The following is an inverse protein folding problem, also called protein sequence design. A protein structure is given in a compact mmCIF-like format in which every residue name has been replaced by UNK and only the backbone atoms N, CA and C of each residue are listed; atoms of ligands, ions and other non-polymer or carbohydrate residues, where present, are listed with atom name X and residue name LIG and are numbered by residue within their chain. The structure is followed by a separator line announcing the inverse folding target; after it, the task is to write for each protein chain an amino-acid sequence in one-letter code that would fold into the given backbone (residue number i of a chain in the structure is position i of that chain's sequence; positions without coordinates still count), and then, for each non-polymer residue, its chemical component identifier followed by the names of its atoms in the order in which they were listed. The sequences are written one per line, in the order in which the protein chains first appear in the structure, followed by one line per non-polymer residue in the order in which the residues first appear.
data_IF_579325144709
#
_entry.id   IF_579325144709
#
_cell.length_a   1.000
_cell.length_b   1.000
_cell.length_c   1.000
_cell.angle_alpha   90.00
_cell.angle_beta   90.00
_cell.angle_gamma   90.00
#
_symmetry.space_group_name_H-M   'P 1'
#
loop_
_entity.id
_entity.type
_entity.pdbx_description
1 polymer ?
#
# COMPACT_ATOMS: atom_id res chain seq x y z
N UNK A 1 -42.71 -28.55 -10.27
CA UNK A 1 -41.86 -28.11 -11.23
C UNK A 1 -40.41 -27.43 -11.54
N UNK A 2 -39.71 -28.27 -11.44
CA UNK A 2 -38.36 -27.60 -11.29
C UNK A 2 -37.51 -26.90 -12.17
N UNK A 3 -37.07 -25.57 -12.19
CA UNK A 3 -36.40 -24.85 -13.45
C UNK A 3 -34.71 -25.37 -13.54
N UNK A 4 -34.86 -25.96 -13.95
CA UNK A 4 -33.47 -26.03 -14.27
C UNK A 4 -33.02 -25.24 -15.23
N UNK A 5 -31.91 -24.70 -14.66
CA UNK A 5 -31.25 -23.96 -16.05
C UNK A 5 -30.73 -24.35 -17.22
N UNK A 6 -30.42 -24.17 -17.98
CA UNK A 6 -30.11 -24.49 -19.77
C UNK A 6 -27.99 -24.25 -19.51
N UNK A 7 -28.01 -25.35 -20.36
CA UNK A 7 -26.24 -25.53 -20.23
C UNK A 7 -25.91 -23.98 -20.81
N UNK A 8 -26.81 -23.06 -21.68
CA UNK A 8 -26.04 -21.77 -22.10
C UNK A 8 -26.40 -21.11 -20.88
N UNK A 9 -27.10 -21.27 -20.10
CA UNK A 9 -27.43 -19.84 -19.01
C UNK A 9 -26.06 -20.44 -17.88
N UNK A 10 -26.14 -21.45 -17.73
CA UNK A 10 -25.30 -22.25 -16.80
C UNK A 10 -23.63 -21.53 -17.58
N UNK A 11 -23.50 -21.55 -18.67
CA UNK A 11 -22.08 -20.84 -19.19
C UNK A 11 -21.93 -19.49 -18.98
N UNK A 12 -22.97 -18.84 -19.17
CA UNK A 12 -23.31 -17.30 -19.16
C UNK A 12 -23.10 -16.80 -17.47
N UNK A 13 -23.29 -17.85 -16.51
CA UNK A 13 -23.16 -17.69 -15.09
C UNK A 13 -21.75 -17.70 -14.34
N UNK A 14 -21.26 -19.02 -15.17
CA UNK A 14 -20.08 -19.60 -15.05
C UNK A 14 -18.48 -17.88 -15.36
N UNK A 15 -18.94 -17.73 -16.79
CA UNK A 15 -18.29 -16.46 -17.20
C UNK A 15 -18.75 -15.22 -16.50
N UNK A 16 -19.90 -15.23 -16.00
CA UNK A 16 -19.89 -14.14 -15.57
C UNK A 16 -19.32 -13.87 -13.80
N UNK A 17 -19.22 -14.58 -13.27
CA UNK A 17 -18.44 -14.95 -12.00
C UNK A 17 -17.24 -14.89 -12.18
N UNK A 18 -16.46 -15.46 -13.39
CA UNK A 18 -15.23 -15.56 -13.66
C UNK A 18 -14.60 -13.57 -13.68
N UNK A 19 -15.94 -13.30 -14.78
CA UNK A 19 -15.98 -11.46 -14.73
C UNK A 19 -15.73 -10.26 -14.10
N UNK A 20 -16.30 -11.05 -12.93
CA UNK A 20 -17.06 -10.47 -11.89
C UNK A 20 -15.59 -10.45 -10.06
N UNK A 21 -15.12 -11.63 -10.54
CA UNK A 21 -14.24 -12.22 -9.53
C UNK A 21 -12.75 -11.26 -9.23
N UNK A 22 -12.42 -10.69 -10.08
CA UNK A 22 -11.56 -9.82 -10.17
C UNK A 22 -11.39 -8.66 -9.44
N UNK A 23 -12.77 -7.96 -9.26
CA UNK A 23 -13.11 -6.80 -8.78
C UNK A 23 -13.95 -7.30 -7.35
N UNK A 24 -14.64 -8.27 -7.18
CA UNK A 24 -14.68 -8.94 -5.72
C UNK A 24 -13.53 -9.06 -4.95
N UNK A 25 -12.62 -9.78 -5.52
CA UNK A 25 -11.38 -10.43 -4.53
C UNK A 25 -10.79 -8.78 -4.45
N UNK A 26 -10.46 -7.17 -4.98
CA UNK A 26 -9.94 -6.24 -5.04
C UNK A 26 -10.63 -6.00 -3.74
N UNK A 27 -11.91 -5.95 -4.01
CA UNK A 27 -12.97 -5.30 -2.94
C UNK A 27 -12.46 -5.85 -1.38
N UNK A 28 -12.42 -7.06 -1.42
CA UNK A 28 -12.18 -7.72 -0.04
C UNK A 28 -10.87 -7.82 0.13
N UNK A 29 -9.76 -7.51 -0.71
CA UNK A 29 -8.28 -6.89 -0.15
C UNK A 29 -8.41 -5.47 -0.23
N UNK A 30 -9.20 -4.37 -0.43
CA UNK A 30 -9.07 -3.44 0.13
C UNK A 30 -10.11 -3.15 1.51
N UNK A 31 -10.98 -3.72 1.78
CA UNK A 31 -11.51 -3.84 2.59
C UNK A 31 -11.36 -4.35 3.71
N UNK A 32 -10.15 -5.55 3.84
CA UNK A 32 -10.15 -6.02 4.81
C UNK A 32 -9.46 -5.34 6.07
N UNK A 33 -9.87 -5.99 7.50
CA UNK A 33 -9.32 -5.31 8.47
C UNK A 33 -8.17 -5.12 8.67
N UNK A 34 -7.37 -6.22 8.41
CA UNK A 34 -6.14 -7.00 8.71
C UNK A 34 -4.94 -6.38 7.53
N UNK A 35 -4.14 -5.23 7.98
CA UNK A 35 -2.96 -4.49 7.06
C UNK A 35 -3.03 -3.95 5.56
N UNK A 36 -4.96 -3.19 5.83
CA UNK A 36 -5.41 -2.30 4.91
C UNK A 36 -4.84 -0.70 4.90
N UNK A 37 -3.62 -1.23 4.84
CA UNK A 37 -2.34 0.09 4.75
C UNK A 37 -2.47 0.62 2.91
N UNK A 38 -2.76 2.08 2.63
CA UNK A 38 -2.69 2.69 1.98
C UNK A 38 -1.68 2.05 0.28
N UNK A 39 -0.83 1.41 0.59
CA UNK A 39 0.27 1.04 -0.19
C UNK A 39 -0.28 -0.14 -1.06
N UNK A 40 -1.40 -0.76 -0.33
CA UNK A 40 -1.90 -1.54 -1.24
C UNK A 40 -2.83 -1.21 -2.67
N UNK A 41 -3.70 0.06 -2.16
CA UNK A 41 -3.94 0.02 -3.29
C UNK A 41 -3.95 0.53 -4.59
N UNK A 42 -2.54 1.00 -5.01
CA UNK A 42 -2.07 1.14 -6.21
C UNK A 42 -1.88 -0.45 -6.92
N UNK A 43 -1.02 -1.71 -6.20
CA UNK A 43 -1.09 -3.13 -6.88
C UNK A 43 -2.13 -3.49 -6.87
N UNK A 44 -3.21 -3.34 -5.91
CA UNK A 44 -4.72 -3.85 -6.04
C UNK A 44 -5.32 -3.87 -7.35
N UNK A 45 -5.13 -2.41 -7.77
CA UNK A 45 -6.36 -1.54 -8.77
C UNK A 45 -5.49 -1.81 -10.24
N UNK A 46 -3.80 -1.74 -10.27
CA UNK A 46 -3.23 -2.06 -11.30
C UNK A 46 -3.66 -3.78 -11.52
N UNK A 47 -3.08 -5.01 -10.46
CA UNK A 47 -4.12 -6.28 -10.74
C UNK A 47 -5.37 -6.60 -11.37
N UNK A 48 -6.05 -5.35 -10.49
CA UNK A 48 -7.60 -5.78 -11.60
C UNK A 48 -7.70 -5.41 -12.81
N UNK A 49 -7.12 -3.95 -13.37
CA UNK A 49 -6.75 -3.96 -14.37
C UNK A 49 -6.06 -4.89 -15.44
N UNK A 50 -5.11 -5.32 -15.02
CA UNK A 50 -4.21 -6.48 -15.75
C UNK A 50 -4.95 -7.49 -15.74
N UNK A 51 -5.88 -8.11 -14.59
CA UNK A 51 -6.68 -9.31 -14.92
C UNK A 51 -8.17 -8.98 -15.48
N UNK A 52 -8.73 -8.07 -15.57
CA UNK A 52 -9.77 -7.82 -17.07
C UNK A 52 -9.37 -7.28 -18.62
N UNK A 53 -8.32 -6.97 -18.51
CA UNK A 53 -7.28 -6.88 -19.86
C UNK A 53 -7.64 -8.45 -20.39
N UNK A 54 -6.78 -9.17 -19.78
CA UNK A 54 -6.94 -10.58 -19.80
C UNK A 54 -8.40 -11.13 -20.18
N UNK A 55 -9.50 -10.95 -19.41
CA UNK A 55 -10.85 -11.35 -19.59
C UNK A 55 -11.22 -10.57 -21.19
N UNK A 56 -11.02 -9.35 -21.59
CA UNK A 56 -11.78 -8.78 -22.33
C UNK A 56 -11.10 -9.36 -23.66
N UNK A 57 -9.69 -9.73 -23.72
CA UNK A 57 -9.38 -10.23 -24.80
C UNK A 57 -9.30 -11.78 -25.01
N UNK A 58 -10.16 -12.43 -23.62
CA UNK A 58 -10.10 -14.06 -23.84
C UNK A 58 -11.50 -14.45 -24.46
N UNK A 59 -11.52 -15.98 -24.97
CA UNK A 59 -12.79 -16.62 -25.63
C UNK A 59 -13.88 -17.03 -24.86
N UNK A 60 -14.49 -15.73 -24.62
CA UNK A 60 -16.03 -15.47 -23.58
C UNK A 60 -16.56 -15.46 -24.75
N UNK A 61 -17.72 -16.92 -24.32
CA UNK A 61 -18.98 -16.61 -25.48
C UNK A 61 -19.95 -15.17 -25.72
N UNK A 62 -20.32 -15.09 -23.98
CA UNK A 62 -21.38 -14.17 -23.39
C UNK A 62 -20.80 -13.00 -22.84
N UNK A 63 -20.37 -13.35 -21.99
CA UNK A 63 -19.37 -12.29 -21.13
C UNK A 63 -18.26 -10.96 -21.36
N UNK A 64 -18.06 -11.05 -22.48
CA UNK A 64 -16.52 -10.51 -23.27
C UNK A 64 -17.14 -9.18 -22.97
N UNK A 65 -18.57 -8.49 -23.16
CA UNK A 65 -19.13 -7.03 -23.24
C UNK A 65 -19.21 -6.39 -21.46
N UNK A 66 -19.00 -7.64 -20.61
CA UNK A 66 -19.34 -7.34 -19.19
C UNK A 66 -17.75 -6.96 -18.62
N UNK A 67 -16.98 -7.96 -19.28
CA UNK A 67 -15.37 -7.92 -19.23
C UNK A 67 -14.97 -6.50 -19.51
N UNK A 68 -15.42 -6.23 -20.72
CA UNK A 68 -14.91 -4.55 -21.34
C UNK A 68 -15.36 -3.61 -20.24
N UNK A 69 -17.18 -3.42 -20.18
CA UNK A 69 -17.20 -2.54 -19.19
C UNK A 69 -16.79 -2.45 -17.73
N UNK A 70 -16.62 -3.81 -17.39
CA UNK A 70 -15.68 -3.55 -15.73
C UNK A 70 -14.15 -3.09 -16.30
N UNK A 71 -13.80 -3.07 -17.16
CA UNK A 71 -12.28 -2.73 -17.57
C UNK A 71 -12.12 -1.03 -17.74
N UNK A 72 -13.32 -0.86 -18.73
CA UNK A 72 -13.64 0.61 -18.89
C UNK A 72 -13.75 1.72 -17.51
N UNK A 73 -14.54 0.76 -16.31
CA UNK A 73 -14.90 1.59 -15.52
C UNK A 73 -13.93 1.53 -14.42
N UNK A 74 -13.01 0.64 -14.46
CA UNK A 74 -11.61 1.19 -14.02
C UNK A 74 -10.92 1.72 -14.03
N UNK A 75 -10.77 1.48 -15.79
CA UNK A 75 -9.47 2.45 -15.91
C UNK A 75 -9.98 4.52 -15.86
N UNK A 76 -11.46 4.11 -16.32
CA UNK A 76 -12.38 5.71 -15.76
C UNK A 76 -11.87 6.67 -14.34
N UNK A 77 -12.50 5.23 -13.65
CA UNK A 77 -12.79 5.28 -11.64
C UNK A 77 -11.32 5.99 -11.21
N UNK A 78 -10.07 5.12 -11.84
CA UNK A 78 -8.79 5.13 -11.25
C UNK A 78 -7.93 5.70 -11.98
N UNK A 79 -8.23 7.07 -13.07
CA UNK A 79 -7.33 7.20 -14.52
C UNK A 79 -6.50 8.11 -13.17
N UNK A 80 -6.49 9.01 -12.34
CA UNK A 80 -5.74 9.48 -11.58
C UNK A 80 -4.48 8.75 -10.90
N UNK A 81 -5.02 7.41 -10.18
CA UNK A 81 -3.80 6.36 -10.22
C UNK A 81 -3.15 6.03 -11.06
N UNK A 82 -3.35 5.51 -12.31
CA UNK A 82 -2.65 4.85 -13.03
C UNK A 82 -1.75 5.56 -13.67
N UNK A 83 -1.99 6.90 -13.87
CA UNK A 83 -1.00 8.38 -13.84
C UNK A 83 -0.26 8.73 -12.45
N UNK A 84 1.02 8.51 -12.57
CA UNK A 84 2.08 8.48 -11.79
C UNK A 84 2.53 10.30 -11.46
N UNK A 85 2.18 10.85 -12.38
CA UNK A 85 2.42 12.30 -12.17
C UNK A 85 1.62 13.27 -11.54
N UNK A 86 0.16 12.76 -11.20
CA UNK A 86 -0.92 12.86 -10.27
C UNK A 86 -0.47 12.94 -9.01
N UNK A 87 -1.29 13.81 -8.22
CA UNK A 87 -0.94 13.80 -6.68
C UNK A 87 -1.32 12.46 -6.06
N UNK A 88 -2.36 12.04 -6.53
CA UNK A 88 -3.53 10.42 -6.06
C UNK A 88 -2.13 9.60 -6.47
N UNK A 89 -1.50 9.99 -7.87
CA UNK A 89 -0.88 8.61 -8.02
C UNK A 89 0.59 8.32 -7.50
N UNK A 90 1.32 9.72 -7.43
CA UNK A 90 2.38 9.80 -6.73
C UNK A 90 2.12 9.08 -5.36
N UNK A 91 1.10 9.26 -4.57
CA UNK A 91 0.95 9.34 -2.82
C UNK A 91 0.68 7.45 -2.70
N UNK A 92 -0.10 7.01 -3.71
CA UNK A 92 -0.72 5.71 -3.99
C UNK A 92 0.77 4.51 -3.96
N UNK A 93 1.77 5.76 -4.77
CA UNK A 93 2.82 4.62 -5.42
C UNK A 93 3.80 4.82 -4.75
N UNK A 94 4.29 6.34 -3.78
CA UNK A 94 5.05 6.26 -2.25
C UNK A 94 4.77 5.29 -1.42
N UNK A 95 3.62 4.96 -1.06
CA UNK A 95 3.08 4.46 -0.13
C UNK A 95 3.44 2.58 -0.30
N UNK A 96 3.08 2.12 -2.02
CA UNK A 96 3.65 0.85 -2.22
C UNK A 96 4.77 0.98 -2.33
N UNK A 97 5.88 1.36 -2.44
CA UNK A 97 7.09 1.47 -2.25
C UNK A 97 7.52 1.22 -0.97
N UNK A 98 6.83 2.20 -0.36
CA UNK A 98 7.53 2.12 0.98
C UNK A 98 6.66 0.59 1.93
N UNK A 99 5.98 0.28 1.43
CA UNK A 99 5.34 -1.01 1.86
C UNK A 99 6.06 -2.69 1.74
N UNK A 100 7.33 -2.85 2.74
CA UNK A 100 7.59 -4.78 2.40
C UNK A 100 7.30 -5.44 1.66
N UNK A 101 5.51 -5.69 1.49
CA UNK A 101 4.92 -6.58 1.15
C UNK A 101 5.06 -6.33 -1.05
N UNK A 102 4.74 -4.91 -0.94
CA UNK A 102 4.72 -5.25 -2.99
C UNK A 102 6.27 -4.27 -3.47
N UNK A 103 6.95 -3.22 -2.41
CA UNK A 103 8.19 -2.92 -3.16
C UNK A 103 7.44 -2.35 -4.65
N UNK A 104 8.63 -3.42 -5.43
CA UNK A 104 8.86 -3.00 -6.82
C UNK A 104 7.68 -3.90 -7.93
N UNK A 105 6.87 -4.65 -7.11
CA UNK A 105 6.54 -6.39 -7.77
C UNK A 105 5.78 -5.59 -8.95
N UNK A 106 4.93 -4.74 -8.81
CA UNK A 106 3.61 -4.05 -9.70
C UNK A 106 4.52 -2.87 -10.34
N UNK A 107 5.82 -2.63 -10.89
CA UNK A 107 6.56 -2.00 -11.98
C UNK A 107 6.40 -2.48 -13.68
N UNK A 108 6.21 -3.52 -13.38
CA UNK A 108 5.87 -4.25 -14.97
C UNK A 108 4.43 -3.97 -15.46
N UNK A 109 3.23 -3.36 -14.29
CA UNK A 109 2.23 -3.17 -14.82
C UNK A 109 2.52 -1.45 -15.22
N UNK A 110 2.87 -0.46 -14.71
CA UNK A 110 3.07 0.78 -14.93
C UNK A 110 3.83 0.95 -16.77
N UNK A 111 3.97 2.53 -16.88
CA UNK A 111 4.53 3.07 -18.04
C UNK A 111 6.46 3.59 -17.81
N UNK A 112 7.16 4.35 -18.57
CA UNK A 112 8.53 4.62 -18.54
C UNK A 112 8.85 5.35 -17.63
N UNK A 113 7.99 6.25 -16.52
CA UNK A 113 7.82 6.76 -15.72
C UNK A 113 8.50 6.53 -14.58
N UNK A 114 9.03 4.85 -14.60
CA UNK A 114 9.35 4.31 -12.99
C UNK A 114 11.07 5.15 -12.30
N UNK A 115 11.28 5.61 -13.23
CA UNK A 115 12.55 6.09 -13.61
C UNK A 115 12.27 7.40 -12.47
N UNK A 116 11.92 8.42 -12.58
CA UNK A 116 11.02 9.32 -11.99
C UNK A 116 10.49 9.21 -10.89
N UNK A 117 9.66 8.18 -10.73
CA UNK A 117 9.24 7.75 -9.27
C UNK A 117 10.63 7.38 -8.20
N UNK A 118 11.23 6.48 -8.88
CA UNK A 118 12.43 6.18 -7.95
C UNK A 118 13.74 7.62 -7.61
N UNK A 119 13.76 8.62 -8.63
CA UNK A 119 14.42 9.12 -8.20
C UNK A 119 13.37 10.25 -6.91
N UNK A 120 12.31 10.63 -7.52
CA UNK A 120 11.43 11.03 -6.36
C UNK A 120 11.40 10.45 -5.05
N UNK A 121 11.50 9.14 -4.88
CA UNK A 121 11.21 8.10 -3.37
C UNK A 121 12.56 8.09 -2.95
N UNK A 122 13.63 8.25 -3.71
CA UNK A 122 15.23 8.59 -3.08
C UNK A 122 15.35 10.24 -2.56
N UNK A 123 14.84 11.27 -3.28
CA UNK A 123 15.03 12.56 -2.79
C UNK A 123 13.80 12.57 -1.82
N UNK A 124 12.73 11.97 -1.26
CA UNK A 124 12.12 11.83 0.02
C UNK A 124 12.95 10.98 1.03
N UNK A 125 13.88 10.19 0.76
CA UNK A 125 14.48 9.61 1.63
C UNK A 125 15.40 10.64 2.35
N UNK A 126 16.28 11.22 0.93
CA UNK A 126 17.35 12.37 1.49
C UNK A 126 16.70 13.74 2.44
N UNK A 127 15.27 14.19 1.88
CA UNK A 127 14.38 14.71 2.53
C UNK A 127 14.67 14.38 4.55
N UNK A 128 13.97 13.52 4.40
CA UNK A 128 13.47 12.52 5.87
C UNK A 128 15.50 12.61 6.59
N UNK A 129 16.37 12.02 5.88
CA UNK A 129 17.80 12.23 6.48
C UNK A 129 18.45 13.31 7.16
N UNK A 130 18.01 14.49 6.23
CA UNK A 130 18.64 16.07 6.02
C UNK A 130 17.59 16.22 7.46
N UNK A 131 16.76 16.32 7.62
CA UNK A 131 15.93 16.30 8.67
C UNK A 131 15.68 16.11 10.09
N UNK A 132 16.03 14.53 10.34
CA UNK A 132 16.17 13.83 11.06
C UNK A 132 17.98 13.08 11.29
N UNK A 133 19.03 13.79 11.29
CA UNK A 133 20.60 13.08 11.85
C UNK A 133 20.73 12.27 12.59
N UNK A 134 19.52 12.21 13.68
CA UNK A 134 20.06 11.19 15.04
C UNK A 134 19.56 9.97 15.24
N UNK A 135 18.80 9.68 13.82
CA UNK A 135 18.39 8.19 13.92
C UNK A 135 18.76 7.26 13.05
N UNK A 136 19.60 8.19 12.25
CA UNK A 136 20.24 6.85 11.64
C UNK A 136 21.25 5.72 11.96
N UNK A 137 21.64 6.61 13.46
CA UNK A 137 22.40 5.59 14.03
C UNK A 137 21.92 4.46 14.40
N UNK A 138 21.46 3.52 13.26
CA UNK A 138 21.28 1.91 14.04
C UNK A 138 22.93 1.75 14.37
N UNK A 139 22.87 1.76 15.37
CA UNK A 139 24.76 1.11 15.91
C UNK A 139 24.29 -0.63 15.76
N UNK A 140 24.82 -0.67 14.24
CA UNK A 140 26.05 -1.14 14.70
C UNK A 140 27.02 -1.34 15.53
N UNK A 141 27.12 -2.36 16.12
CA UNK A 141 28.00 -2.36 18.10
C UNK A 141 29.28 -2.06 16.79
N UNK A 142 30.21 -0.90 17.26
CA UNK A 142 31.07 -0.42 16.52
C UNK A 142 32.03 -1.21 17.55
N UNK A 143 32.94 -1.97 17.60
CA UNK A 143 33.86 -2.59 18.42
C UNK A 143 34.23 -1.35 19.18
N UNK A 144 34.63 -1.81 20.25
CA UNK A 144 35.28 -0.58 21.08
C UNK A 144 36.54 -0.22 20.45
N UNK A 145 36.59 1.62 20.03
CA UNK A 145 37.50 1.67 19.50
C UNK A 145 38.94 1.29 19.73
N UNK A 146 40.12 0.38 18.71
CA UNK A 146 41.08 -0.21 18.54
C UNK A 146 41.95 0.72 19.47
N UNK A 147 42.69 0.50 20.39
CA UNK A 147 42.94 1.97 21.17
C UNK A 147 44.62 2.35 20.41
N UNK A 148 44.88 3.84 21.00
CA UNK A 148 45.98 4.60 20.32
C UNK A 148 47.07 3.65 19.01
N UNK A 149 47.60 2.70 19.50
CA UNK A 149 48.57 1.91 18.66
C UNK A 149 48.14 2.11 16.64
N UNK A 150 46.36 1.61 17.02
CA UNK A 150 46.19 1.55 15.38
C UNK A 150 45.81 2.94 14.85
N UNK A 151 45.63 4.12 15.26
CA UNK A 151 45.55 5.37 15.09
C UNK A 151 46.52 5.60 14.09
N UNK A 152 46.05 5.54 12.51
CA UNK A 152 46.91 5.32 10.96
C UNK A 152 46.88 7.07 10.52
N UNK A 153 46.27 7.88 11.47
CA UNK A 153 46.47 9.22 10.72
C UNK A 153 45.41 9.35 9.80
N UNK A 154 44.20 8.94 10.06
CA UNK A 154 43.19 9.25 8.91
C UNK A 154 41.93 10.33 9.75
N UNK A 155 42.10 11.37 9.16
CA UNK A 155 41.51 12.29 9.38
C UNK A 155 40.11 11.99 10.51
N UNK A 156 40.00 12.77 11.21
CA UNK A 156 38.49 12.68 12.43
C UNK A 156 37.48 12.86 11.24
N UNK A 157 36.41 11.80 11.38
CA UNK A 157 35.30 11.63 10.22
C UNK A 157 34.71 13.05 10.69
N UNK A 158 34.89 13.87 9.81
CA UNK A 158 34.34 15.21 9.57
C UNK A 158 32.64 15.06 9.64
N UNK A 159 32.33 15.73 10.11
CA UNK A 159 30.26 15.52 10.05
C UNK A 159 29.93 15.53 8.50
N UNK A 160 28.94 14.87 8.60
CA UNK A 160 28.37 15.24 6.78
C UNK A 160 28.04 16.00 6.29
N UNK A 161 28.71 16.68 5.46
CA UNK A 161 29.21 18.22 5.24
C UNK A 161 29.01 18.80 3.88
N UNK A 162 28.87 17.70 3.55
CA UNK A 162 28.43 17.50 1.81
C UNK A 162 27.35 17.18 1.29
N UNK A 163 26.48 17.79 0.65
CA UNK A 163 24.54 17.71 0.30
C UNK A 163 24.67 15.83 -0.53
N UNK A 164 26.17 15.82 -1.62
CA UNK A 164 26.23 14.77 -2.42
C UNK A 164 26.17 13.55 -1.23
N UNK A 165 26.76 13.52 -0.58
CA UNK A 165 27.24 12.46 0.18
C UNK A 165 26.28 11.89 0.84
N UNK A 166 24.55 13.17 1.31
CA UNK A 166 23.87 12.55 2.25
C UNK A 166 22.87 12.03 1.08
N UNK A 167 22.87 12.41 -0.41
CA UNK A 167 22.29 12.03 -1.83
C UNK A 167 22.39 10.62 -1.83
N UNK A 168 23.49 10.04 -1.44
CA UNK A 168 24.43 8.41 -2.10
C UNK A 168 23.94 7.58 -0.93
N UNK A 169 23.66 8.58 0.31
CA UNK A 169 23.59 7.32 1.34
C UNK A 169 21.89 7.39 1.36
N UNK A 170 21.16 7.96 0.64
CA UNK A 170 19.87 8.10 0.50
C UNK A 170 19.73 6.72 -0.51
N UNK A 171 20.55 6.62 -1.30
CA UNK A 171 20.49 5.62 -2.98
C UNK A 171 20.60 4.10 -2.32
N UNK A 172 21.73 4.13 -0.88
CA UNK A 172 22.41 3.20 -0.30
C UNK A 172 20.98 3.00 0.22
N UNK A 173 20.46 2.99 0.96
CA UNK A 173 19.56 2.87 1.86
C UNK A 173 18.27 2.57 1.16
N UNK A 174 18.07 3.15 -0.03
CA UNK A 174 16.54 2.58 -1.39
C UNK A 174 17.16 1.52 -1.77
N UNK A 175 18.65 1.19 -1.91
CA UNK A 175 18.87 0.03 -2.66
C UNK A 175 19.15 -1.00 -1.92
N UNK A 176 19.40 -0.64 -0.88
CA UNK A 176 19.56 -1.90 -0.06
C UNK A 176 18.04 -2.27 0.51
N UNK A 177 17.20 -1.67 0.73
CA UNK A 177 15.48 -1.42 1.52
C UNK A 177 14.90 -2.51 0.12
N UNK A 178 15.36 -2.24 -1.11
CA UNK A 178 15.01 -2.85 -2.37
C UNK A 178 15.25 -4.35 -2.60
N UNK A 179 16.46 -4.58 -2.05
CA UNK A 179 17.04 -6.09 -2.17
C UNK A 179 16.75 -7.07 -1.41
N UNK A 180 16.48 -6.66 -0.04
CA UNK A 180 15.69 -7.04 0.85
C UNK A 180 14.64 -8.05 0.55
N UNK A 181 15.21 -9.39 0.90
CA UNK A 181 14.06 -10.35 0.44
C UNK A 181 12.81 -10.83 1.69
N UNK A 182 12.74 -9.96 3.06
CA UNK A 182 11.70 -9.92 3.83
C UNK A 182 10.97 -8.98 3.09
N UNK A 183 9.19 -9.29 3.84
CA UNK A 183 8.72 -8.68 3.05
C UNK A 183 7.35 -8.40 4.38
N UNK A 184 8.01 -8.85 5.39
CA UNK A 184 7.01 -8.69 6.96
C UNK A 184 7.34 -7.29 7.48
N UNK A 185 6.27 -6.34 7.48
CA UNK A 185 6.12 -5.15 8.08
C UNK A 185 7.33 -4.66 9.46
N UNK A 186 7.98 -6.05 10.15
CA UNK A 186 8.90 -5.47 11.34
C UNK A 186 10.65 -5.58 10.73
N UNK A 187 10.64 -6.13 9.20
CA UNK A 187 11.66 -5.30 8.72
C UNK A 187 11.87 -4.09 8.43
N UNK A 188 10.91 -3.24 8.80
CA UNK A 188 10.93 -1.41 8.58
C UNK A 188 11.55 -0.88 10.25
N UNK A 189 11.84 -2.22 10.95
CA UNK A 189 13.04 -1.53 11.98
C UNK A 189 14.02 -1.10 11.68
N UNK A 190 14.51 -2.35 10.88
CA UNK A 190 15.90 -2.00 10.53
C UNK A 190 15.96 -0.94 9.26
N UNK A 191 14.87 -0.49 8.81
CA UNK A 191 15.37 1.15 8.18
C UNK A 191 14.07 1.98 8.56
N UNK A 192 14.70 3.10 9.38
CA UNK A 192 14.12 4.10 9.94
C UNK A 192 13.19 5.01 9.35
N UNK A 193 14.10 5.67 8.96
CA UNK A 193 13.77 6.38 7.25
C UNK A 193 12.57 5.91 6.79
N UNK A 194 12.79 4.69 5.82
CA UNK A 194 11.58 4.48 4.80
C UNK A 194 10.15 3.65 5.97
N UNK A 195 10.70 3.47 7.22
CA UNK A 195 9.61 3.20 8.06
C UNK A 195 8.76 4.76 8.65
N UNK A 196 9.55 5.63 8.87
CA UNK A 196 8.74 7.14 8.54
C UNK A 196 8.05 7.49 7.51
N UNK A 197 8.24 7.23 5.79
CA UNK A 197 7.99 7.14 5.07
C UNK A 197 6.43 6.43 4.94
N UNK A 198 6.74 4.91 5.39
CA UNK A 198 5.70 4.13 5.31
C UNK A 198 4.60 4.78 6.09
N UNK A 199 4.58 5.22 7.05
CA UNK A 199 4.09 5.92 8.56
C UNK A 199 3.55 6.62 8.07
N UNK A 200 3.69 7.70 6.77
CA UNK A 200 3.43 9.22 6.37
C UNK A 200 2.51 8.66 5.07
N UNK A 201 2.54 7.77 4.20
CA UNK A 201 1.80 7.65 3.46
C UNK A 201 0.74 6.54 3.22
N UNK A 202 1.23 5.56 4.15
CA UNK A 202 -0.18 4.25 4.51
C UNK A 202 -1.11 4.33 5.82
N UNK A 203 -0.84 5.63 6.04
CA UNK A 203 -1.99 5.92 7.04
C UNK A 203 -2.98 6.20 6.40
N UNK A 204 -3.69 6.75 5.34
CA UNK A 204 -4.77 6.93 4.99
C UNK A 204 -5.04 5.69 4.63
N UNK A 205 -7.04 5.57 4.74
CA UNK A 205 -7.47 3.96 4.78
C UNK A 205 -7.72 4.01 3.54
N UNK A 206 -7.46 3.10 2.85
CA UNK A 206 -7.75 2.76 1.56
C UNK A 206 -9.46 2.89 1.24
N UNK A 207 -10.27 2.28 2.16
CA UNK A 207 -11.64 2.20 2.32
C UNK A 207 -12.39 2.81 3.15
N UNK A 208 -13.52 3.28 3.02
CA UNK A 208 -14.28 3.50 4.39
C UNK A 208 -15.15 2.17 4.57
N UNK A 209 -15.22 1.32 3.86
CA UNK A 209 -15.80 0.58 4.76
C UNK A 209 -15.03 -0.51 5.95
N UNK A 210 -14.50 0.20 6.66
CA UNK A 210 -13.97 -0.40 7.83
C UNK A 210 -14.16 0.48 9.17
N UNK A 211 -14.55 2.24 8.72
CA UNK A 211 -15.05 2.76 9.51
C UNK A 211 -16.36 2.21 9.02
N UNK A 212 -17.13 2.35 7.93
CA UNK A 212 -18.84 1.85 7.60
C UNK A 212 -19.06 0.27 8.90
N UNK A 213 -18.24 -0.22 8.61
CA UNK A 213 -18.25 -1.94 10.00
C UNK A 213 -18.11 -1.43 11.25
N UNK A 214 -17.39 -0.50 11.71
CA UNK A 214 -17.47 -0.29 13.18
C UNK A 214 -19.01 0.99 13.23
N UNK A 215 -19.08 1.14 12.28
CA UNK A 215 -20.53 2.31 12.44
C UNK A 215 -21.61 1.17 12.66
N UNK A 216 -21.79 -0.13 11.67
CA UNK A 216 -22.66 -0.83 11.29
C UNK A 216 -23.01 -1.68 12.56
N UNK A 217 -22.19 -2.23 13.28
CA UNK A 217 -22.54 -2.84 14.85
C UNK A 217 -22.61 -2.02 15.80
N UNK A 218 -22.10 -0.52 15.80
CA UNK A 218 -22.57 0.23 16.91
C UNK A 218 -23.88 0.92 16.86
N UNK A 219 -24.46 0.54 15.32
CA UNK A 219 -26.27 0.92 14.82
C UNK A 219 -26.87 -0.24 15.35
N UNK A 220 -26.35 -1.18 15.26
CA UNK A 220 -27.01 -2.60 15.79
C UNK A 220 -27.07 -2.61 16.70
N UNK A 221 -26.05 -2.22 17.99
CA UNK A 221 -26.39 -2.01 19.25
C UNK A 221 -27.43 -0.72 19.80
N UNK A 222 -27.51 0.15 18.34
CA UNK A 222 -28.34 1.03 19.26
C UNK A 222 -29.59 1.29 18.66
N UNK A 223 -30.12 -0.47 18.26
CA UNK A 223 -31.46 -0.64 17.85
C UNK A 223 -32.58 -0.02 19.05
N UNK A 224 -33.69 0.15 18.30
CA UNK A 224 -35.14 0.85 19.17
C UNK A 224 -35.03 -0.56 20.36
N UNK A 225 -34.47 -1.53 20.11
CA UNK A 225 -34.42 -2.81 21.51
C UNK A 225 -33.74 -2.53 22.51
N UNK A 226 -32.47 -2.03 22.20
CA UNK A 226 -31.65 -1.54 22.69
C UNK A 226 -31.39 -0.31 23.05
N UNK A 227 -31.33 0.16 24.71
CA UNK A 227 -31.64 1.45 25.41
C UNK A 227 -30.59 2.43 24.46
N UNK A 228 -31.39 3.29 23.83
CA UNK A 228 -31.06 4.59 23.07
C UNK A 228 -29.70 5.02 23.84
N UNK A 229 -28.71 4.90 23.65
CA UNK A 229 -27.97 6.07 23.77
C UNK A 229 -27.78 7.63 23.55
N UNK A 230 -27.33 8.62 24.38
CA UNK A 230 -26.88 9.81 24.04
C UNK A 230 -25.83 9.52 22.39
N UNK A 231 -25.67 11.06 21.98
CA UNK A 231 -24.83 11.27 21.39
C UNK A 231 -23.57 10.86 21.71
N UNK A 232 -23.04 11.29 22.86
CA UNK A 232 -21.61 11.46 23.81
C UNK A 232 -21.37 10.06 23.95
N UNK A 233 -22.50 9.30 24.59
CA UNK A 233 -22.48 7.89 24.94
C UNK A 233 -22.10 7.13 23.47
N UNK A 234 -22.52 6.90 22.60
CA UNK A 234 -22.33 6.39 21.11
C UNK A 234 -20.57 6.80 20.76
N UNK A 235 -20.71 7.87 21.06
CA UNK A 235 -18.85 7.89 20.16
C UNK A 235 -17.78 7.36 21.22
N UNK A 236 -18.12 7.57 22.69
CA UNK A 236 -17.49 6.54 23.59
C UNK A 236 -17.38 5.26 23.34
N UNK A 237 -18.33 4.92 23.01
CA UNK A 237 -18.53 3.73 22.89
C UNK A 237 -17.78 3.12 21.36
N UNK A 238 -18.32 3.79 20.70
CA UNK A 238 -17.42 3.77 18.84
C UNK A 238 -16.07 3.55 19.35
N UNK A 239 -15.57 4.55 19.92
CA UNK A 239 -14.04 4.30 19.93
C UNK A 239 -13.61 3.29 21.32
N UNK A 240 -13.86 3.07 22.16
CA UNK A 240 -13.96 2.08 23.13
C UNK A 240 -14.02 0.74 22.52
N UNK A 241 -14.48 -0.01 21.22
CA UNK A 241 -15.25 -0.63 20.47
C UNK A 241 -14.23 -0.75 19.83
N UNK A 242 -13.22 0.05 18.77
CA UNK A 242 -12.22 0.25 17.89
C UNK A 242 -11.21 -0.11 18.99
N UNK A 243 -10.42 0.57 19.86
CA UNK A 243 -9.47 0.59 20.83
C UNK A 243 -9.66 -1.11 21.27
N UNK A 244 -10.55 -1.46 21.53
CA UNK A 244 -10.85 -3.13 22.21
C UNK A 244 -10.69 -3.95 21.00
N UNK A 245 -10.73 -3.52 19.71
CA UNK A 245 -10.50 -4.68 18.59
C UNK A 245 -9.24 -4.54 18.04
N UNK A 246 -8.24 -3.34 18.41
CA UNK A 246 -7.00 -3.51 17.55
C UNK A 246 -6.00 -4.31 18.27
#
# INVERSE_FOLDING_TARGET
MTCSFSDEELTYLEEFVKCSKPVAEAIDILQGDKEAYYGSLLPTILAVRLKLQKLATSNLQYCRPIATAYLNSVNRRFVTFFELNTVEGKNAAIAALSYPKFKKVWFPCVNDRVEELLTHFQRLIYEYLANYPEENDNSMETDPPLGDFYDFGGNEIDAPSHPDDLMNKAGAIMKRYFEEKKSSLEMLRSYPIIHKIFKKYNTPLPSSAQVERLFSYATMANTPKSNRLSHEKFELRVVLRANASS
#
